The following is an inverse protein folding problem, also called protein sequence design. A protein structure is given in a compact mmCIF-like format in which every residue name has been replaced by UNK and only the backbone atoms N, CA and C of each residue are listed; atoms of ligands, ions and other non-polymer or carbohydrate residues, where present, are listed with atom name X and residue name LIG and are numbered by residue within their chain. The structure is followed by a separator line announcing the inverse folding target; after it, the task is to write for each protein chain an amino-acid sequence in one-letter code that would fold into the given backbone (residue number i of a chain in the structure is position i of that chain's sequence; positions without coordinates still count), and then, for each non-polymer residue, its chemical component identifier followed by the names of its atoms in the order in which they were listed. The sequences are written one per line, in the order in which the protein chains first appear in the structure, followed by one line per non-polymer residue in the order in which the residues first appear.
data_IF_496250430721
#
_entry.id   IF_496250430721
#
_cell.length_a   1.000
_cell.length_b   1.000
_cell.length_c   1.000
_cell.angle_alpha   90.00
_cell.angle_beta   90.00
_cell.angle_gamma   90.00
#
_symmetry.space_group_name_H-M   'P 1'
#
loop_
_entity.id
_entity.type
_entity.pdbx_description
1 polymer ?
#
# COMPACT_ATOMS: atom_id res chain seq x y z
N UNK A 1 -39.89 47.47 15.68
CA UNK A 1 -39.82 46.31 14.91
C UNK A 1 -37.70 45.77 15.69
N UNK A 2 -37.25 46.20 16.38
CA UNK A 2 -36.29 46.05 17.00
C UNK A 2 -35.89 44.78 18.28
N UNK A 3 -36.51 44.42 18.93
CA UNK A 3 -36.47 43.44 19.81
C UNK A 3 -36.58 42.13 19.32
N UNK A 4 -37.57 41.80 18.73
CA UNK A 4 -37.45 40.32 18.09
C UNK A 4 -36.85 39.72 17.48
N UNK A 5 -36.15 40.67 17.02
CA UNK A 5 -35.06 40.33 15.53
C UNK A 5 -33.46 39.73 16.84
N UNK A 6 -33.22 40.81 17.86
CA UNK A 6 -32.18 40.38 19.03
C UNK A 6 -32.61 39.28 19.60
N UNK A 7 -33.61 39.07 20.31
CA UNK A 7 -34.22 37.76 20.55
C UNK A 7 -33.80 36.26 19.44
N UNK A 8 -34.38 36.76 18.04
CA UNK A 8 -33.91 35.31 17.02
C UNK A 8 -32.32 35.54 17.13
N UNK A 9 -31.63 36.34 17.31
CA UNK A 9 -29.81 36.36 17.00
C UNK A 9 -29.50 35.38 18.29
N UNK A 10 -30.03 35.63 19.09
CA UNK A 10 -29.55 35.35 20.56
C UNK A 10 -30.37 33.67 20.69
N UNK A 11 -31.50 33.45 19.85
CA UNK A 11 -31.63 32.24 19.93
C UNK A 11 -31.12 31.44 19.16
N UNK A 12 -30.73 31.92 17.85
CA UNK A 12 -30.00 31.43 16.64
C UNK A 12 -28.36 30.76 17.66
N UNK A 13 -27.81 31.92 18.23
CA UNK A 13 -26.38 31.83 18.98
C UNK A 13 -26.29 30.84 20.18
N UNK A 14 -27.66 30.93 20.81
CA UNK A 14 -27.53 29.81 21.50
C UNK A 14 -28.29 28.23 21.04
N UNK A 15 -28.64 28.15 20.13
CA UNK A 15 -28.24 26.85 19.40
C UNK A 15 -27.67 26.63 18.27
N UNK A 16 -26.31 27.24 18.07
CA UNK A 16 -25.22 27.16 17.63
C UNK A 16 -23.71 27.16 18.60
N UNK A 17 -24.74 27.16 19.93
CA UNK A 17 -23.72 26.88 21.25
C UNK A 17 -23.71 26.11 22.22
N UNK A 18 -23.91 24.63 22.06
CA UNK A 18 -23.96 23.66 22.56
C UNK A 18 -23.15 22.48 21.27
N UNK A 19 -21.90 22.64 20.47
CA UNK A 19 -20.64 21.53 20.70
C UNK A 19 -19.45 22.92 20.98
N UNK A 20 -19.41 23.19 21.97
CA UNK A 20 -18.53 23.97 22.29
C UNK A 20 -18.28 23.85 23.86
N UNK A 21 -18.88 22.52 25.13
CA UNK A 21 -17.84 22.56 25.79
C UNK A 21 -16.84 20.94 24.97
N UNK A 22 -15.55 21.46 24.96
CA UNK A 22 -14.30 21.15 25.80
C UNK A 22 -15.07 20.06 27.10
N UNK A 23 -15.41 18.93 26.99
CA UNK A 23 -15.27 17.82 27.45
C UNK A 23 -14.03 17.01 26.65
N UNK A 24 -12.83 16.77 27.11
CA UNK A 24 -11.82 15.63 27.31
C UNK A 24 -12.35 14.57 27.50
N UNK A 25 -13.65 14.23 26.89
CA UNK A 25 -14.08 12.63 26.82
C UNK A 25 -13.10 12.14 25.67
N UNK A 26 -11.86 11.61 26.14
CA UNK A 26 -10.97 10.69 24.58
C UNK A 26 -12.29 9.74 24.01
N UNK A 27 -12.10 10.79 22.79
CA UNK A 27 -13.62 10.25 21.76
C UNK A 27 -12.25 8.76 21.47
N UNK A 28 -13.04 7.95 21.75
CA UNK A 28 -11.98 6.52 21.26
C UNK A 28 -12.66 6.14 19.65
N UNK A 29 -11.58 6.78 18.90
CA UNK A 29 -11.18 6.55 17.72
C UNK A 29 -12.19 5.42 17.14
N UNK A 30 -13.17 5.54 15.99
CA UNK A 30 -13.94 4.33 15.88
C UNK A 30 -12.91 2.55 15.50
N UNK A 31 -11.91 3.47 14.40
CA UNK A 31 -10.99 2.40 14.35
C UNK A 31 -10.24 1.57 15.06
N UNK A 32 -10.72 1.70 16.36
CA UNK A 32 -9.54 1.03 17.51
C UNK A 32 -10.45 -0.10 17.60
N UNK A 33 -9.55 -1.25 17.19
CA UNK A 33 -9.93 -2.94 17.52
C UNK A 33 -9.08 -3.94 16.84
N UNK A 34 -9.09 -5.20 16.52
CA UNK A 34 -8.92 -6.05 16.08
C UNK A 34 -9.32 -6.19 14.52
N UNK A 35 -8.30 -6.55 13.55
CA UNK A 35 -8.94 -6.27 12.49
C UNK A 35 -8.02 -8.17 11.58
N UNK A 36 -8.92 -8.71 10.79
CA UNK A 36 -8.70 -9.84 10.32
C UNK A 36 -8.58 -9.75 8.87
N UNK A 37 -7.95 -9.83 7.93
CA UNK A 37 -7.48 -9.79 7.08
C UNK A 37 -9.23 -10.73 6.28
N UNK A 38 -9.34 -9.68 5.00
CA UNK A 38 -10.53 -10.44 4.22
C UNK A 38 -10.84 -11.63 3.53
N UNK A 39 -11.49 -12.61 3.50
CA UNK A 39 -11.65 -13.80 3.00
C UNK A 39 -11.43 -13.52 1.11
N UNK A 40 -10.50 -14.39 0.45
CA UNK A 40 -10.17 -14.86 -0.67
C UNK A 40 -11.57 -15.17 -1.21
N UNK A 41 -11.74 -14.54 -2.29
CA UNK A 41 -13.26 -15.38 -2.69
C UNK A 41 -13.20 -15.21 -4.30
N UNK A 42 -13.62 -15.49 -5.10
CA UNK A 42 -13.61 -15.91 -6.79
C UNK A 42 -14.64 -16.28 -7.44
N UNK A 43 -14.78 -16.27 -8.99
CA UNK A 43 -16.30 -16.49 -9.47
C UNK A 43 -15.90 -16.50 -10.74
N UNK A 44 -16.64 -17.04 -11.64
CA UNK A 44 -16.37 -16.31 -12.79
C UNK A 44 -16.15 -15.67 -13.49
N UNK A 45 -15.85 -14.71 -14.41
CA UNK A 45 -16.14 -13.30 -15.08
C UNK A 45 -16.19 -13.49 -16.51
N UNK A 46 -16.97 -12.57 -16.92
CA UNK A 46 -16.67 -12.12 -18.21
C UNK A 46 -16.05 -10.84 -18.79
N UNK A 47 -14.52 -11.23 -18.92
CA UNK A 47 -13.54 -10.49 -19.00
C UNK A 47 -13.69 -9.43 -20.56
N UNK A 48 -13.94 -10.19 -21.33
CA UNK A 48 -14.48 -9.58 -22.48
C UNK A 48 -15.94 -10.39 -22.76
N UNK A 49 -16.56 -9.73 -24.08
CA UNK A 49 -18.13 -10.12 -24.75
C UNK A 49 -17.64 -11.82 -24.99
N UNK A 50 -16.64 -12.36 -25.38
CA UNK A 50 -16.51 -13.49 -25.93
C UNK A 50 -15.49 -14.42 -24.73
N UNK A 51 -15.00 -13.68 -24.26
CA UNK A 51 -14.05 -14.71 -22.86
C UNK A 51 -14.10 -14.74 -21.56
N UNK A 52 -14.95 -15.57 -20.97
CA UNK A 52 -15.21 -15.78 -19.66
C UNK A 52 -13.46 -16.64 -18.69
N UNK A 53 -13.02 -15.80 -17.94
CA UNK A 53 -11.83 -15.84 -16.86
C UNK A 53 -12.38 -16.68 -15.93
N UNK A 54 -11.63 -17.62 -15.68
CA UNK A 54 -12.44 -18.64 -14.37
C UNK A 54 -11.31 -18.53 -13.35
N UNK A 55 -12.22 -18.56 -12.09
CA UNK A 55 -11.88 -18.09 -10.63
C UNK A 55 -11.39 -16.91 -10.45
N UNK A 56 -11.84 -15.67 -10.78
CA UNK A 56 -11.79 -14.13 -11.38
C UNK A 56 -12.08 -14.03 -9.37
N UNK A 57 -10.46 -13.69 -9.07
CA UNK A 57 -10.56 -13.03 -8.05
C UNK A 57 -11.20 -11.68 -7.49
N UNK A 58 -12.84 -12.05 -6.44
CA UNK A 58 -13.74 -10.87 -6.19
C UNK A 58 -12.87 -10.47 -4.94
N UNK A 59 -12.33 -10.87 -3.87
CA UNK A 59 -12.20 -10.45 -2.87
C UNK A 59 -10.66 -10.74 -2.38
N UNK A 60 -10.00 -10.66 -1.25
CA UNK A 60 -8.87 -11.30 -0.53
C UNK A 60 -8.22 -10.10 0.07
N UNK A 61 -7.14 -10.66 0.89
CA UNK A 61 -6.76 -9.41 2.02
C UNK A 61 -5.69 -8.23 0.95
N UNK A 62 -5.42 -8.10 -0.34
CA UNK A 62 -4.97 -6.85 -0.76
C UNK A 62 -6.82 -6.47 -1.41
N UNK A 63 -6.90 -5.04 -0.97
CA UNK A 63 -7.96 -4.45 -1.43
C UNK A 63 -6.85 -3.63 -3.04
N UNK A 64 -8.22 -3.56 -3.75
CA UNK A 64 -7.98 -3.09 -5.07
C UNK A 64 -8.89 -2.46 -6.03
N UNK A 65 -9.11 -1.05 -6.37
CA UNK A 65 -10.19 -0.39 -7.02
C UNK A 65 -9.29 0.29 -8.01
N UNK A 66 -9.29 -0.05 -9.70
CA UNK A 66 -8.82 0.69 -10.48
C UNK A 66 -9.66 1.05 -11.70
N UNK A 67 -9.95 2.01 -11.93
CA UNK A 67 -10.32 3.13 -13.04
C UNK A 67 -9.84 3.22 -13.87
N UNK A 68 -10.25 3.29 -14.92
CA UNK A 68 -9.48 4.12 -16.31
C UNK A 68 -10.60 4.16 -17.21
N UNK A 69 -10.48 5.30 -18.12
CA UNK A 69 -11.01 5.57 -19.70
C UNK A 69 -10.28 4.48 -20.74
N UNK A 70 -11.02 3.77 -21.86
CA UNK A 70 -10.59 3.40 -22.84
C UNK A 70 -11.21 2.36 -23.06
N UNK A 71 -11.18 1.58 -24.09
CA UNK A 71 -11.51 0.11 -24.65
C UNK A 71 -10.85 -1.26 -24.25
N UNK A 72 -9.63 -0.89 -23.81
CA UNK A 72 -8.41 -1.70 -23.49
C UNK A 72 -8.69 -1.84 -21.66
N UNK A 73 -9.43 -3.23 -21.60
CA UNK A 73 -9.73 -3.54 -20.27
C UNK A 73 -8.28 -4.06 -19.06
N UNK A 74 -7.41 -4.26 -19.73
CA UNK A 74 -6.00 -5.05 -19.03
C UNK A 74 -6.05 -4.18 -17.14
N UNK A 75 -6.17 -2.93 -17.26
CA UNK A 75 -6.31 -2.48 -15.87
C UNK A 75 -6.76 -3.35 -14.98
N UNK A 76 -7.89 -3.75 -15.03
CA UNK A 76 -9.33 -4.76 -14.48
C UNK A 76 -8.34 -5.88 -14.40
N UNK A 77 -7.68 -6.85 -15.46
CA UNK A 77 -6.84 -7.80 -15.03
C UNK A 77 -5.64 -7.56 -14.11
N UNK A 78 -4.89 -6.73 -13.95
CA UNK A 78 -3.72 -6.22 -13.25
C UNK A 78 -4.72 -5.99 -11.53
N UNK A 79 -5.87 -5.55 -11.60
CA UNK A 79 -6.59 -5.09 -10.62
C UNK A 79 -6.55 -6.72 -9.83
N UNK A 80 -7.71 -7.36 -10.82
CA UNK A 80 -7.11 -8.98 -9.85
C UNK A 80 -6.40 -9.27 -9.80
N UNK A 81 -5.60 -9.45 -10.60
CA UNK A 81 -3.69 -10.17 -10.16
C UNK A 81 -3.41 -9.56 -8.78
N UNK A 82 -4.03 -8.63 -8.84
CA UNK A 82 -3.21 -7.76 -7.23
C UNK A 82 -4.43 -8.57 -6.09
N UNK A 83 -5.25 -8.86 -6.53
CA UNK A 83 -5.87 -9.39 -5.23
C UNK A 83 -5.89 -10.97 -4.94
N UNK A 84 -5.28 -11.51 -6.13
CA UNK A 84 -4.44 -12.58 -6.22
C UNK A 84 -3.21 -12.89 -5.52
N UNK A 85 -2.23 -12.38 -5.66
CA UNK A 85 -1.16 -12.37 -5.18
C UNK A 85 -1.24 -11.81 -3.88
N UNK A 86 -2.18 -10.64 -3.10
CA UNK A 86 -2.60 -10.43 -2.29
C UNK A 86 -2.88 -11.58 -1.01
N UNK A 87 -4.06 -12.01 -1.41
CA UNK A 87 -4.76 -12.72 -1.29
C UNK A 87 -4.89 -14.48 -1.00
N UNK A 88 -3.54 -14.62 -1.84
CA UNK A 88 -2.46 -16.09 -1.56
C UNK A 88 -1.45 -15.71 -0.47
N UNK A 89 -0.73 -15.01 -0.94
CA UNK A 89 0.35 -14.72 0.58
C UNK A 89 0.24 -14.16 1.48
N UNK A 90 -0.65 -12.90 1.67
CA UNK A 90 -0.81 -12.30 2.73
C UNK A 90 -1.22 -13.39 4.18
N UNK A 91 -2.25 -14.14 3.60
CA UNK A 91 -2.38 -15.49 4.92
C UNK A 91 -1.50 -16.26 5.03
N UNK A 92 -0.58 -16.30 4.38
CA UNK A 92 0.48 -17.02 4.85
C UNK A 92 1.46 -16.64 6.10
N UNK A 93 1.44 -15.18 6.24
CA UNK A 93 1.97 -14.20 7.33
C UNK A 93 1.66 -13.83 7.91
N UNK A 94 0.24 -12.89 7.36
CA UNK A 94 -0.52 -11.74 8.76
C UNK A 94 -1.69 -12.65 8.97
N UNK A 95 -2.40 -12.03 10.00
CA UNK A 95 -3.64 -13.12 10.77
C UNK A 95 -4.51 -11.88 10.85
N UNK A 96 -4.00 -11.07 12.36
CA UNK A 96 -4.92 -9.71 12.11
C UNK A 96 -3.86 -8.82 12.18
N UNK A 97 -3.91 -7.24 12.34
CA UNK A 97 -3.50 -6.08 13.11
C UNK A 97 -4.89 -5.31 13.95
N UNK A 98 -3.89 -5.06 14.53
CA UNK A 98 -5.05 -4.09 16.19
C UNK A 98 -4.38 -2.89 16.19
N UNK A 99 -5.28 -1.93 15.80
CA UNK A 99 -5.29 -0.79 16.17
C UNK A 99 -5.40 -0.25 17.89
N UNK A 100 -4.27 -0.41 18.30
CA UNK A 100 -4.40 0.17 19.74
C UNK A 100 -4.79 1.23 20.41
N UNK A 101 -5.25 1.88 21.20
CA UNK A 101 -5.92 2.65 21.58
C UNK A 101 -4.31 3.82 22.13
N UNK A 102 -3.56 3.09 22.12
CA UNK A 102 -2.55 4.48 22.48
C UNK A 102 -1.87 5.02 20.94
N UNK A 103 -2.15 4.34 19.79
CA UNK A 103 -1.67 4.31 18.51
C UNK A 103 -0.94 3.51 18.03
N UNK A 104 -0.57 2.67 18.57
CA UNK A 104 0.41 1.78 18.21
C UNK A 104 -0.46 0.46 17.04
N UNK A 105 0.26 0.23 16.28
CA UNK A 105 -0.57 -0.53 15.26
C UNK A 105 0.65 -1.97 15.37
N UNK A 106 -0.14 -3.26 15.97
CA UNK A 106 0.03 -4.64 16.69
C UNK A 106 -0.16 -5.22 15.61
N UNK A 107 0.82 -6.46 14.92
CA UNK A 107 0.08 -7.54 14.21
C UNK A 107 0.56 -8.97 14.69
N UNK A 108 -0.14 -9.62 14.70
CA UNK A 108 -0.22 -11.50 15.26
C UNK A 108 0.14 -11.87 13.62
N UNK A 109 1.29 -12.44 13.32
CA UNK A 109 2.08 -13.01 12.47
C UNK A 109 3.01 -13.98 12.17
N UNK A 110 3.26 -14.72 11.20
CA UNK A 110 4.10 -15.82 11.05
C UNK A 110 5.50 -15.34 11.51
N UNK A 111 6.22 -15.87 12.39
CA UNK A 111 7.77 -15.18 12.67
C UNK A 111 8.93 -15.66 11.14
N UNK A 112 8.64 -16.94 10.41
CA UNK A 112 9.09 -17.09 9.76
C UNK A 112 8.57 -18.11 8.82
N UNK A 113 7.64 -17.27 7.91
CA UNK A 113 6.53 -18.01 7.47
C UNK A 113 7.12 -18.51 6.02
N UNK A 114 7.21 -19.88 5.20
CA UNK A 114 7.34 -20.52 4.28
C UNK A 114 6.01 -19.98 3.15
N UNK A 115 6.48 -19.17 2.42
CA UNK A 115 5.55 -18.75 1.31
C UNK A 115 5.93 -19.80 0.41
N UNK A 116 4.55 -20.21 0.07
CA UNK A 116 4.02 -21.13 -0.99
C UNK A 116 3.38 -20.03 -2.04
N UNK A 117 4.51 -19.22 -2.94
CA UNK A 117 3.88 -19.22 -4.17
C UNK A 117 4.97 -19.15 -5.33
N UNK A 118 4.55 -20.07 -6.22
CA UNK A 118 5.05 -20.39 -7.56
C UNK A 118 4.99 -18.87 -8.54
N UNK A 119 5.86 -18.65 -9.05
CA UNK A 119 6.03 -17.45 -10.00
C UNK A 119 5.52 -18.09 -11.35
N UNK A 120 5.80 -19.35 -11.72
CA UNK A 120 4.82 -19.92 -12.78
C UNK A 120 3.38 -19.92 -12.98
N UNK A 121 2.26 -19.90 -11.65
CA UNK A 121 1.13 -19.65 -11.71
C UNK A 121 1.13 -17.99 -12.25
N UNK A 122 1.61 -17.37 -12.24
CA UNK A 122 1.13 -15.48 -13.11
C UNK A 122 1.69 -16.07 -14.43
N UNK A 123 2.38 -16.60 -15.52
CA UNK A 123 2.65 -17.00 -16.43
C UNK A 123 1.99 -17.78 -16.90
N UNK A 124 1.31 -18.76 -16.33
CA UNK A 124 0.26 -19.26 -16.53
C UNK A 124 -1.53 -18.69 -16.67
N UNK A 125 -1.73 -17.67 -15.64
CA UNK A 125 -3.05 -17.16 -15.10
C UNK A 125 -2.88 -16.03 -16.89
N UNK A 126 -2.10 -15.72 -17.46
CA UNK A 126 -1.91 -14.66 -18.40
C UNK A 126 -1.70 -15.58 -19.80
N UNK A 127 -1.48 -17.09 -20.00
CA UNK A 127 -1.20 -18.17 -21.15
C UNK A 127 -2.84 -18.75 -20.84
N UNK A 128 -3.41 -18.86 -19.81
CA UNK A 128 -4.93 -19.72 -19.99
C UNK A 128 -6.21 -18.71 -19.73
N UNK A 129 -5.53 -17.11 -19.27
CA UNK A 129 -7.21 -16.44 -18.57
C UNK A 129 -7.81 -17.19 -17.59
N UNK A 130 -7.43 -18.01 -16.70
CA UNK A 130 -7.82 -18.60 -15.53
C UNK A 130 -6.51 -18.44 -14.16
N UNK A 131 -7.65 -18.01 -13.32
CA UNK A 131 -6.83 -18.01 -12.07
C UNK A 131 -6.90 -19.48 -11.25
N UNK A 132 -5.99 -19.67 -10.12
CA UNK A 132 -5.91 -20.60 -9.23
C UNK A 132 -7.64 -20.67 -8.95
N UNK A 133 -7.88 -22.07 -8.34
CA UNK A 133 -9.37 -22.03 -7.73
C UNK A 133 -8.93 -21.51 -5.83
N UNK A 134 -10.52 -21.35 -5.37
CA UNK A 134 -10.40 -21.09 -4.11
C UNK A 134 -9.53 -22.08 -3.19
N UNK A 135 -10.05 -23.00 -3.29
CA UNK A 135 -9.33 -24.45 -2.72
C UNK A 135 -7.78 -24.39 -2.52
N UNK A 136 -7.02 -24.46 -3.80
CA UNK A 136 -5.80 -24.56 -4.22
C UNK A 136 -4.93 -22.88 -3.64
N UNK A 137 -5.72 -21.92 -3.52
CA UNK A 137 -4.94 -20.57 -2.93
C UNK A 137 -5.30 -20.86 -1.21
N UNK A 138 -6.40 -21.06 -0.84
CA UNK A 138 -6.61 -21.80 0.34
C UNK A 138 -5.51 -22.57 1.23
N UNK A 139 -5.00 -23.93 0.39
CA UNK A 139 -4.67 -24.77 0.76
C UNK A 139 -3.23 -24.62 1.28
N UNK A 140 -2.66 -23.76 1.08
CA UNK A 140 -1.39 -23.16 1.84
C UNK A 140 -1.60 -21.86 2.95
N UNK A 141 -2.49 -21.57 2.97
CA UNK A 141 -2.88 -20.87 4.08
C UNK A 141 -2.59 -21.29 5.84
N UNK A 142 -2.24 -20.46 6.37
CA UNK A 142 -1.45 -20.98 7.50
C UNK A 142 -2.62 -20.47 8.89
N UNK A 143 -2.76 -21.93 9.73
CA UNK A 143 -4.13 -21.28 10.74
C UNK A 143 -3.76 -21.34 12.24
N UNK A 144 -2.22 -21.68 12.41
CA UNK A 144 -1.59 -21.51 13.54
C UNK A 144 0.10 -20.99 13.62
N UNK A 145 0.41 -21.39 14.80
CA UNK A 145 1.82 -20.88 14.69
C UNK A 145 2.22 -18.88 14.94
N UNK A 146 1.21 -18.68 14.63
CA UNK A 146 1.01 -16.83 14.74
C UNK A 146 2.03 -16.40 16.32
N UNK A 147 2.55 -14.85 16.43
CA UNK A 147 3.01 -14.72 17.14
C UNK A 147 2.67 -12.97 16.97
N UNK A 148 2.87 -12.90 17.97
CA UNK A 148 2.44 -10.99 18.32
C UNK A 148 3.71 -9.76 18.38
N UNK A 149 3.23 -9.19 17.58
CA UNK A 149 4.82 -8.56 17.42
C UNK A 149 4.69 -7.49 18.85
N UNK A 150 5.98 -6.99 19.04
CA UNK A 150 5.75 -5.96 20.44
C UNK A 150 4.88 -4.88 19.74
N UNK A 151 4.55 -4.02 20.42
CA UNK A 151 3.97 -2.40 20.64
C UNK A 151 5.15 -1.58 19.64
N UNK A 152 4.79 -0.28 19.76
CA UNK A 152 5.78 0.73 19.39
C UNK A 152 6.72 0.53 17.78
N UNK A 153 6.33 -0.26 16.99
CA UNK A 153 7.08 -0.64 16.20
C UNK A 153 6.91 0.21 14.52
N UNK A 154 5.24 0.20 14.67
CA UNK A 154 4.46 0.87 13.76
C UNK A 154 3.16 1.85 14.73
N UNK A 155 2.58 2.98 14.10
CA UNK A 155 2.53 3.74 14.95
C UNK A 155 0.74 4.41 13.77
N UNK A 156 -0.17 3.90 14.35
CA UNK A 156 -1.29 4.77 13.77
C UNK A 156 -1.91 6.00 14.09
N UNK A 157 -2.62 7.11 13.58
CA UNK A 157 -3.03 8.31 13.78
C UNK A 157 -4.15 8.75 12.47
N UNK A 158 -4.60 9.63 13.37
CA UNK A 158 -5.64 10.32 11.83
C UNK A 158 -4.89 11.64 11.52
N UNK A 159 -5.12 12.45 10.86
CA UNK A 159 -4.49 14.00 10.75
C UNK A 159 -5.18 14.32 9.40
N UNK A 160 -5.60 15.53 9.21
CA UNK A 160 -5.91 16.32 7.83
C UNK A 160 -6.86 14.93 7.35
N UNK A 161 -7.50 14.50 7.92
CA UNK A 161 -8.34 13.41 7.19
C UNK A 161 -7.58 12.41 6.58
N UNK A 162 -6.47 12.03 6.85
CA UNK A 162 -5.96 10.64 6.36
C UNK A 162 -5.59 9.95 7.60
N UNK A 163 -5.56 8.50 7.67
CA UNK A 163 -5.09 7.41 8.27
C UNK A 163 -3.55 7.24 7.91
N UNK A 164 -2.66 8.23 9.07
CA UNK A 164 -1.21 8.14 8.69
C UNK A 164 -0.47 7.22 9.71
N UNK A 165 0.14 6.27 8.73
CA UNK A 165 1.51 4.76 9.38
C UNK A 165 2.41 5.38 9.62
N UNK A 166 2.85 5.66 10.78
CA UNK A 166 3.95 6.03 11.18
C UNK A 166 5.35 4.80 11.75
N UNK A 167 6.14 4.64 10.94
CA UNK A 167 7.12 3.96 11.06
C UNK A 167 8.30 4.03 12.63
N UNK A 168 8.71 3.23 12.98
CA UNK A 168 9.32 3.83 14.80
C UNK A 168 10.43 2.89 14.26
N UNK A 169 11.46 3.43 13.13
CA UNK A 169 12.51 2.94 12.24
C UNK A 169 13.97 2.62 13.07
N UNK A 170 13.99 3.26 14.16
CA UNK A 170 14.98 3.22 15.28
C UNK A 170 14.14 1.70 16.03
N UNK A 171 12.83 1.66 16.61
CA UNK A 171 12.79 0.76 17.26
C UNK A 171 12.63 -0.49 16.26
N UNK A 172 11.82 -0.68 15.09
CA UNK A 172 12.57 -1.69 13.77
C UNK A 172 13.72 -2.09 13.71
N UNK A 173 14.34 -1.15 13.58
CA UNK A 173 15.88 -1.83 13.66
C UNK A 173 16.67 -2.78 14.68
N UNK A 174 16.42 -2.25 16.00
CA UNK A 174 16.55 -2.75 17.20
C UNK A 174 15.65 -3.95 17.34
N UNK A 175 14.63 -3.83 16.47
CA UNK A 175 13.63 -5.30 17.15
C UNK A 175 14.39 -6.44 15.64
N UNK A 176 14.98 -5.94 14.52
CA UNK A 176 15.41 -7.05 13.49
C UNK A 176 17.17 -7.16 13.70
N UNK A 177 17.67 -6.63 14.70
CA UNK A 177 19.39 -7.03 14.51
C UNK A 177 19.22 -7.62 15.82
N UNK A 178 18.22 -7.70 16.73
CA UNK A 178 18.73 -7.86 18.23
C UNK A 178 19.51 -7.23 19.37
N UNK A 179 20.11 -5.74 18.16
CA UNK A 179 21.30 -5.14 18.70
C UNK A 179 20.66 -3.76 18.72
N UNK A 180 21.42 -3.30 19.98
CA UNK A 180 21.07 -1.45 19.95
C UNK A 180 21.62 -0.57 18.55
N UNK A 181 20.29 -0.54 17.45
CA UNK A 181 20.66 0.83 16.43
C UNK A 181 21.18 1.72 16.72
N UNK A 182 21.52 2.59 17.86
CA UNK A 182 21.43 3.99 18.11
C UNK A 182 22.64 4.24 17.01
N UNK A 183 23.92 3.09 16.99
CA UNK A 183 25.07 3.56 16.13
C UNK A 183 24.55 3.89 14.64
N UNK A 184 23.41 4.13 14.10
CA UNK A 184 22.75 4.17 12.88
C UNK A 184 22.01 5.32 12.50
N UNK A 185 22.20 6.33 13.92
CA UNK A 185 21.10 7.35 13.93
C UNK A 185 21.36 8.19 13.47
N UNK A 186 22.84 8.51 13.08
CA UNK A 186 23.49 9.81 12.17
C UNK A 186 23.02 9.33 10.39
N UNK A 187 22.95 8.01 9.98
CA UNK A 187 22.71 7.85 8.46
C UNK A 187 21.34 7.67 8.50
N UNK A 188 20.50 7.33 9.51
CA UNK A 188 18.80 7.66 9.58
C UNK A 188 18.32 8.68 9.24
N UNK A 189 18.94 9.72 10.31
CA UNK A 189 18.99 11.39 9.98
C UNK A 189 19.44 12.25 9.07
N UNK A 190 20.67 11.55 8.32
CA UNK A 190 21.32 11.99 7.04
C UNK A 190 19.38 11.57 5.76
N UNK A 191 19.41 10.17 6.05
CA UNK A 191 18.48 9.75 4.54
C UNK A 191 17.31 10.72 5.03
N UNK A 192 16.82 11.05 6.42
CA UNK A 192 15.41 11.21 6.69
C UNK A 192 15.23 13.02 6.09
N UNK A 193 16.38 13.69 6.42
CA UNK A 193 16.94 15.29 6.40
C UNK A 193 17.52 15.64 5.17
N UNK A 194 18.26 14.82 4.77
CA UNK A 194 19.07 14.84 3.40
C UNK A 194 18.45 15.00 2.15
N UNK A 195 19.06 16.58 1.48
CA UNK A 195 18.42 17.39 0.12
C UNK A 195 18.26 15.65 -0.90
N UNK A 196 17.55 15.46 -1.98
CA UNK A 196 17.34 14.36 -3.00
C UNK A 196 18.90 13.98 -3.48
N UNK A 197 19.47 15.03 -3.71
CA UNK A 197 20.79 14.52 -4.12
C UNK A 197 21.51 14.02 -3.60
N UNK A 198 22.09 14.31 -2.45
CA UNK A 198 22.42 13.25 -0.73
C UNK A 198 21.63 11.99 -0.87
N UNK A 199 20.84 12.22 -0.74
CA UNK A 199 19.48 10.48 -0.41
C UNK A 199 19.87 9.74 -1.75
N UNK A 200 19.75 10.13 -3.04
CA UNK A 200 20.57 9.25 -4.09
C UNK A 200 21.75 8.93 -4.30
N UNK A 201 23.19 9.97 -3.59
CA UNK A 201 24.23 8.90 -3.62
C UNK A 201 24.34 8.32 -2.61
N UNK A 202 24.01 8.36 -1.40
CA UNK A 202 23.93 7.27 -0.28
C UNK A 202 22.86 6.19 -0.71
N UNK A 203 21.71 6.05 -1.19
CA UNK A 203 21.16 5.28 -1.63
C UNK A 203 22.36 4.15 -2.77
N UNK A 204 22.33 4.50 -3.68
CA UNK A 204 23.34 4.36 -4.74
C UNK A 204 24.25 3.41 -4.49
N UNK A 205 24.78 4.26 -3.57
CA UNK A 205 26.22 3.61 -3.51
C UNK A 205 26.07 2.08 -1.97
N UNK A 206 25.02 2.51 -1.13
CA UNK A 206 24.65 1.31 -0.68
C UNK A 206 24.42 0.24 -1.65
N UNK A 207 23.39 0.25 -2.75
CA UNK A 207 22.81 -0.41 -3.64
C UNK A 207 23.77 -0.81 -4.82
N UNK A 208 24.85 -0.32 -4.78
CA UNK A 208 25.74 -0.54 -5.71
C UNK A 208 25.03 0.16 -7.26
N UNK A 209 24.33 1.19 -7.18
CA UNK A 209 23.21 1.32 -8.28
C UNK A 209 23.24 2.83 -8.78
N UNK A 210 22.75 3.76 -10.19
CA UNK A 210 22.34 4.51 -10.48
C UNK A 210 21.17 4.84 -10.35
N UNK A 211 21.08 6.30 -9.18
CA UNK A 211 19.64 6.44 -8.76
C UNK A 211 18.93 7.38 -9.55
N UNK A 212 20.38 8.34 -10.19
CA UNK A 212 20.40 9.64 -10.93
C UNK A 212 18.92 10.09 -11.67
N UNK A 213 18.25 8.79 -11.96
CA UNK A 213 17.16 9.26 -12.99
C UNK A 213 16.05 9.26 -12.02
N UNK A 214 16.00 9.15 -10.66
CA UNK A 214 14.44 9.14 -10.29
C UNK A 214 14.61 10.71 -9.74
N UNK A 215 13.51 10.84 -9.98
CA UNK A 215 12.77 12.41 -9.96
C UNK A 215 13.47 12.71 -8.18
N UNK A 216 13.34 14.17 -8.29
CA UNK A 216 13.66 14.75 -6.38
C UNK A 216 12.32 14.76 -6.08
N UNK A 217 11.58 14.64 -6.65
CA UNK A 217 10.09 14.86 -6.01
C UNK A 217 9.57 13.48 -5.52
N UNK A 218 9.97 12.37 -6.03
CA UNK A 218 10.17 10.72 -5.65
C UNK A 218 10.45 10.22 -4.69
N UNK A 219 11.90 11.52 -4.51
CA UNK A 219 13.04 11.13 -3.47
C UNK A 219 12.12 11.70 -1.96
N UNK A 220 11.71 13.19 -2.50
CA UNK A 220 10.92 13.93 -1.15
C UNK A 220 10.16 13.19 -0.69
N UNK A 221 8.90 12.33 -1.36
CA UNK A 221 7.83 11.68 -1.08
C UNK A 221 8.14 10.71 -0.35
N UNK A 222 8.80 10.35 -0.50
CA UNK A 222 9.34 8.61 -0.04
C UNK A 222 9.77 9.03 1.71
N UNK A 223 10.75 10.04 1.81
CA UNK A 223 11.30 10.00 2.89
C UNK A 223 10.53 11.20 3.69
N UNK A 224 9.80 11.89 3.28
CA UNK A 224 8.43 12.88 3.90
C UNK A 224 7.19 11.41 4.47
N UNK A 225 7.59 10.45 3.91
CA UNK A 225 6.81 9.32 4.45
C UNK A 225 7.08 8.59 5.66
N UNK A 226 8.88 8.65 5.25
CA UNK A 226 9.08 7.83 6.45
C UNK A 226 9.73 8.78 7.80
N UNK A 227 9.80 10.32 7.38
CA UNK A 227 9.58 11.48 8.44
C UNK A 227 8.35 11.28 9.28
N UNK A 228 7.25 11.79 8.47
CA UNK A 228 6.29 12.67 9.07
C UNK A 228 4.98 11.41 9.02
N UNK A 229 5.02 10.20 8.07
CA UNK A 229 4.38 9.00 8.62
C UNK A 229 3.67 8.56 6.71
N UNK A 230 2.81 7.71 6.36
CA UNK A 230 2.39 7.55 5.20
C UNK A 230 0.70 7.91 5.37
N UNK A 231 0.73 9.14 4.32
CA UNK A 231 -0.87 9.38 4.37
C UNK A 231 -2.00 8.88 3.92
N UNK A 232 -2.25 7.26 4.58
CA UNK A 232 -3.06 6.51 4.19
C UNK A 232 -4.80 7.07 4.10
N UNK A 233 -5.63 6.70 3.19
CA UNK A 233 -7.29 6.69 3.68
C UNK A 233 -7.63 5.32 4.35
N UNK A 234 -8.62 5.30 5.45
CA UNK A 234 -9.56 4.31 5.91
C UNK A 234 -10.84 4.48 5.74
N UNK A 235 -11.59 3.54 5.51
CA UNK A 235 -13.12 3.53 5.40
C UNK A 235 -13.83 2.13 5.70
N UNK A 236 -15.01 2.16 6.08
CA UNK A 236 -15.58 0.91 5.84
C UNK A 236 -16.46 0.90 4.61
N UNK A 237 -16.62 -0.11 3.85
CA UNK A 237 -16.97 0.00 2.43
C UNK A 237 -18.54 -0.30 2.63
N UNK A 238 -19.17 -0.91 1.56
CA UNK A 238 -20.44 -1.03 1.60
C UNK A 238 -20.49 -3.20 2.04
N UNK A 239 -19.80 -3.34 1.97
CA UNK A 239 -19.81 -5.10 2.49
C UNK A 239 -19.44 -5.15 4.01
N UNK A 240 -19.29 -3.55 4.60
CA UNK A 240 -19.13 -3.44 5.79
C UNK A 240 -17.36 -3.85 6.26
N UNK A 241 -16.68 -4.61 5.21
CA UNK A 241 -15.11 -4.38 5.34
C UNK A 241 -14.72 -3.04 5.58
N UNK A 242 -13.40 -3.10 6.38
CA UNK A 242 -12.72 -1.82 6.69
C UNK A 242 -11.23 -2.03 5.38
N UNK A 243 -11.54 -0.75 4.48
CA UNK A 243 -10.08 -0.98 4.00
C UNK A 243 -9.15 0.27 4.12
N UNK A 244 -8.06 -0.12 4.33
CA UNK A 244 -6.57 1.17 4.61
C UNK A 244 -5.75 1.06 3.50
N UNK A 245 -5.91 2.13 2.74
CA UNK A 245 -5.49 2.00 1.14
C UNK A 245 -4.74 3.21 1.12
N UNK A 246 -3.19 3.34 -0.14
CA UNK A 246 -3.20 4.62 -0.29
C UNK A 246 -4.33 4.82 -2.29
N UNK A 247 -4.49 6.07 -2.03
CA UNK A 247 -4.87 7.17 -3.66
C UNK A 247 -3.73 7.01 -4.28
N UNK A 248 -4.69 7.06 -5.47
CA UNK A 248 -3.77 7.56 -6.98
C UNK A 248 -2.79 8.05 -6.55
N UNK A 249 -3.04 9.40 -6.11
CA UNK A 249 -1.64 10.55 -5.78
C UNK A 249 -0.49 9.94 -5.06
N UNK A 250 -0.73 9.00 -4.46
CA UNK A 250 0.44 8.62 -4.02
C UNK A 250 1.73 7.57 -4.61
N UNK A 251 0.56 7.14 -6.04
CA UNK A 251 1.71 6.66 -6.82
C UNK A 251 2.01 7.39 -8.30
N UNK A 252 1.85 8.88 -8.24
CA UNK A 252 1.82 9.43 -9.30
C UNK A 252 3.56 9.94 -9.91
N UNK A 253 3.77 9.87 -8.59
CA UNK A 253 5.58 10.06 -9.21
C UNK A 253 6.18 8.94 -9.40
N UNK A 254 5.68 7.51 -8.83
CA UNK A 254 6.56 6.15 -9.12
C UNK A 254 5.86 5.50 -10.35
N UNK A 255 4.83 5.79 -10.74
CA UNK A 255 4.22 4.94 -12.10
C UNK A 255 4.22 5.78 -13.75
N UNK A 256 3.74 7.21 -13.21
CA UNK A 256 4.02 7.92 -14.52
C UNK A 256 5.49 7.88 -15.44
N UNK A 257 5.02 7.34 -16.70
CA UNK A 257 6.14 7.11 -17.86
C UNK A 257 6.69 8.47 -18.22
N UNK A 258 7.73 8.35 -18.25
CA UNK A 258 8.65 9.23 -19.25
C UNK A 258 9.69 8.80 -20.22
N UNK A 259 10.23 9.56 -21.12
CA UNK A 259 10.94 9.15 -21.78
C UNK A 259 12.57 9.33 -21.35
N UNK A 260 13.45 8.63 -21.58
CA UNK A 260 15.07 8.09 -21.17
C UNK A 260 15.62 9.39 -21.69
N UNK A 261 15.18 9.90 -22.71
CA UNK A 261 15.49 10.37 -24.08
C UNK A 261 16.13 9.22 -24.94
N UNK A 262 16.05 8.15 -24.90
CA UNK A 262 16.67 7.19 -25.72
C UNK A 262 15.79 6.49 -27.04
N UNK A 263 15.94 6.06 -27.85
CA UNK A 263 15.05 5.65 -29.17
C UNK A 263 15.56 4.07 -29.17
N UNK A 264 13.94 3.25 -28.75
CA UNK A 264 15.03 1.88 -29.04
C UNK A 264 14.81 1.05 -30.94
N UNK A 265 15.21 -0.38 -31.13
CA UNK A 265 15.72 -0.62 -32.25
C UNK A 265 14.42 0.00 -33.37
N UNK A 266 13.41 0.17 -32.78
CA UNK A 266 12.30 0.45 -33.82
C UNK A 266 12.34 2.21 -34.13
N UNK A 267 12.77 3.01 -33.80
CA UNK A 267 12.84 4.16 -33.35
C UNK A 267 11.54 5.09 -32.44
N UNK A 268 11.52 4.08 -31.20
CA UNK A 268 10.28 4.43 -30.71
C UNK A 268 10.87 5.28 -29.11
N UNK A 269 10.17 6.23 -28.38
CA UNK A 269 11.28 6.20 -27.64
C UNK A 269 11.31 5.52 -25.91
N UNK A 270 12.44 5.12 -25.51
CA UNK A 270 12.29 4.12 -24.18
C UNK A 270 11.82 5.19 -23.33
N UNK A 271 10.93 4.03 -22.30
CA UNK A 271 10.20 4.96 -21.09
C UNK A 271 10.77 4.67 -20.03
N UNK A 272 10.53 5.38 -19.74
CA UNK A 272 10.63 4.48 -17.62
C UNK A 272 9.73 5.18 -16.83
N UNK A 273 10.02 4.88 -15.74
CA UNK A 273 9.19 5.51 -14.42
C UNK A 273 10.45 5.39 -13.13
N UNK A 274 9.91 6.06 -12.22
CA UNK A 274 10.76 6.17 -10.90
C UNK A 274 11.05 5.26 -10.24
N UNK A 275 9.61 4.18 -10.21
CA UNK A 275 9.76 3.00 -9.13
C UNK A 275 10.77 1.14 -9.95
N UNK A 276 10.70 2.02 -11.86
CA UNK A 276 11.01 0.97 -12.23
C UNK A 276 12.62 1.21 -12.10
N UNK A 277 13.22 2.08 -12.00
CA UNK A 277 14.57 2.72 -11.39
C UNK A 277 15.24 2.26 -10.20
N UNK A 278 14.50 2.43 -8.82
CA UNK A 278 14.21 2.15 -7.70
C UNK A 278 14.52 0.32 -7.67
N UNK A 279 13.08 -0.94 -8.42
CA UNK A 279 13.25 -1.16 -8.47
C UNK A 279 14.57 -2.62 -8.73
N UNK A 280 15.39 -1.87 -10.26
CA UNK A 280 16.38 -2.43 -11.02
C UNK A 280 17.24 -2.11 -9.73
N UNK A 281 17.55 -1.32 -9.30
CA UNK A 281 18.66 -0.68 -8.06
C UNK A 281 18.47 -1.56 -7.13
N UNK A 282 17.54 -1.91 -6.47
CA UNK A 282 16.91 -3.00 -5.10
C UNK A 282 17.41 -3.97 -5.42
N UNK A 283 17.08 -4.55 -7.08
CA UNK A 283 17.60 -5.97 -7.45
C UNK A 283 19.61 -6.33 -7.49
N UNK A 284 19.73 -4.80 -8.41
CA UNK A 284 21.19 -5.08 -8.36
C UNK A 284 21.99 -4.72 -6.70
N UNK A 285 21.46 -3.80 -6.11
CA UNK A 285 21.71 -4.52 -4.50
C UNK A 285 21.34 -5.67 -3.86
N UNK A 286 20.98 -6.45 -4.17
CA UNK A 286 20.48 -7.81 -3.84
C UNK A 286 18.99 -7.95 -2.62
N UNK A 287 18.56 -6.82 -2.97
CA UNK A 287 17.37 -6.88 -1.59
C UNK A 287 16.35 -7.83 -2.50
N UNK A 288 16.25 -7.78 -3.54
CA UNK A 288 15.11 -7.94 -4.47
C UNK A 288 15.57 -9.66 -4.52
N UNK A 289 14.97 -10.73 -3.69
CA UNK A 289 15.51 -12.52 -4.36
C UNK A 289 15.26 -12.55 -5.85
N UNK A 290 16.13 -13.11 -6.11
CA UNK A 290 16.42 -13.76 -7.77
C UNK A 290 14.49 -14.34 -8.52
N UNK A 291 14.12 -15.54 -7.86
CA UNK A 291 12.55 -15.59 -8.06
C UNK A 291 11.58 -14.23 -7.95
N UNK A 292 11.71 -13.34 -7.41
CA UNK A 292 11.15 -11.83 -7.57
C UNK A 292 11.14 -11.13 -8.48
N UNK A 293 12.15 -10.87 -9.05
CA UNK A 293 12.85 -10.15 -9.98
C UNK A 293 11.98 -9.94 -11.24
N UNK A 294 11.53 -10.70 -11.77
CA UNK A 294 10.79 -10.90 -12.76
C UNK A 294 9.43 -9.98 -12.46
N UNK A 295 8.64 -9.75 -10.90
CA UNK A 295 8.06 -9.18 -10.97
C UNK A 295 7.95 -7.45 -11.56
N UNK A 296 8.89 -7.08 -11.53
CA UNK A 296 9.55 -5.38 -11.99
C UNK A 296 8.63 -5.36 -13.99
N UNK A 297 8.51 -6.44 -14.34
CA UNK A 297 7.49 -6.47 -15.41
C UNK A 297 6.13 -5.43 -15.09
N UNK A 298 5.68 -6.11 -14.01
CA UNK A 298 4.16 -5.78 -13.68
C UNK A 298 4.08 -3.41 -13.18
N UNK A 299 5.45 -3.24 -13.27
CA UNK A 299 5.67 -2.01 -12.85
C UNK A 299 5.49 -1.54 -14.33
N UNK A 300 6.73 -1.50 -15.39
CA UNK A 300 6.18 -1.24 -16.21
C UNK A 300 4.76 -1.46 -16.98
N UNK A 301 4.15 -2.47 -17.07
CA UNK A 301 2.60 -2.63 -16.95
C UNK A 301 1.60 -1.74 -16.63
N UNK A 302 1.72 -1.42 -15.46
CA UNK A 302 1.50 -0.50 -14.58
C UNK A 302 1.20 1.18 -14.91
N UNK A 303 2.82 1.53 -15.64
CA UNK A 303 3.09 2.36 -16.06
C UNK A 303 2.68 2.42 -17.29
N UNK A 304 2.28 1.81 -18.27
CA UNK A 304 1.94 2.00 -19.61
C UNK A 304 0.34 2.70 -19.60
N UNK A 305 -0.45 2.03 -18.38
CA UNK A 305 -2.20 2.67 -17.66
C UNK A 305 -2.32 3.62 -17.18
N UNK A 306 -0.84 4.22 -16.93
CA UNK A 306 -1.20 4.91 -16.13
C UNK A 306 -1.70 6.43 -16.31
N UNK A 307 -1.55 6.69 -17.11
CA UNK A 307 -2.04 7.75 -18.28
C UNK A 307 -3.70 7.71 -18.58
N UNK A 308 -4.25 6.97 -18.75
CA UNK A 308 -5.75 6.70 -18.62
C UNK A 308 -6.48 6.16 -17.30
N UNK A 309 -5.65 6.29 -16.43
CA UNK A 309 -6.24 5.96 -14.89
C UNK A 309 -6.50 6.63 -14.48
N UNK A 310 -8.11 6.91 -13.85
CA UNK A 310 -9.08 7.77 -13.60
C UNK A 310 -9.31 7.66 -12.06
N UNK A 311 -9.13 6.26 -10.87
CA UNK A 311 -8.73 6.01 -10.17
C UNK A 311 -7.99 4.95 -9.84
N UNK A 312 -7.45 4.81 -8.33
CA UNK A 312 -6.21 4.01 -7.95
C UNK A 312 -6.33 3.65 -7.05
N UNK A 313 -6.57 2.95 -6.26
CA UNK A 313 -6.26 2.54 -4.85
C UNK A 313 -6.09 1.23 -4.63
N UNK A 314 -5.12 1.06 -3.72
CA UNK A 314 -4.04 0.14 -3.30
C UNK A 314 -3.83 -0.13 -1.73
N UNK A 315 -4.51 -0.88 -0.95
CA UNK A 315 -4.52 -1.26 0.22
C UNK A 315 -4.71 -2.50 0.97
N UNK A 316 -4.96 -2.62 2.08
CA UNK A 316 -5.86 -3.93 2.82
C UNK A 316 -7.22 -3.79 2.71
N UNK A 317 -7.72 -5.12 2.67
CA UNK A 317 -9.14 -5.14 2.98
C UNK A 317 -9.55 -6.39 3.84
N UNK A 318 -10.00 -5.65 5.46
CA UNK A 318 -10.12 -5.99 6.79
C UNK A 318 -11.60 -6.37 6.94
N UNK A 319 -12.22 -7.34 7.68
CA UNK A 319 -12.93 -7.33 9.04
C UNK A 319 -12.59 -7.28 10.08
N UNK A 320 -13.55 -6.70 11.24
CA UNK A 320 -13.63 -6.23 12.39
C UNK A 320 -13.79 -7.42 12.98
N UNK A 321 -12.86 -7.97 14.26
CA UNK A 321 -13.02 -8.97 14.52
C UNK A 321 -13.89 -8.92 16.27
#
# INVERSE_FOLDING_TARGET
MKKNLFYLFALICSMSLFTACDDDDDEVSPWIGTYKIAEYTAEDYEWTENETTKNWPMTGALYTDWQFTGEDNYPEFISALFRYLGGSILPQVLNSITLDKSGSIIADYVASPEIAMDPSSIISIFFTGAFPSVSDVKANFVTSGFTTSPKDLAYWSEKNGKFVVKLNIPAILTAATGSDASGMGEIIETVLSGDPATVKALLGGLLNADLSGIQNATINQITSWAKDGIPMNIKIADNGHVHIYLDKSAFDNLFTLRSTGETDGLGEPVLTNDLIILWNALVAGGVVPEEAQAAGIFIQMIGGYWSVTTNFNLGLDLVRN
#
